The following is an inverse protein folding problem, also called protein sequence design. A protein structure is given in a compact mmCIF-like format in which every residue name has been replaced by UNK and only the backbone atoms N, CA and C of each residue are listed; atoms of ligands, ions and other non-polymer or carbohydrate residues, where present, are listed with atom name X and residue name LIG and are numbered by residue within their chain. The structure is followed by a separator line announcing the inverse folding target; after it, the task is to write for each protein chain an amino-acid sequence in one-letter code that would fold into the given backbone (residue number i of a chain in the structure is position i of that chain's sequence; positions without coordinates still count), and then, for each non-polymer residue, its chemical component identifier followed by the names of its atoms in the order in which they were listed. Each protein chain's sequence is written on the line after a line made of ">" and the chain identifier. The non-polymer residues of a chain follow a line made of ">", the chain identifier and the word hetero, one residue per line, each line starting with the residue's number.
data_IF_885930342124
#
_entry.id   IF_885930342124
#
_cell.length_a   1.000
_cell.length_b   1.000
_cell.length_c   1.000
_cell.angle_alpha   90.00
_cell.angle_beta   90.00
_cell.angle_gamma   90.00
#
_symmetry.space_group_name_H-M   'P 1'
#
loop_
_entity.id
_entity.type
_entity.pdbx_description
1 polymer ?
#
# COMPACT_ATOMS: atom_id res chain seq x y z
N UNK A 1 17.94 2.64 2.21
CA UNK A 1 16.97 3.07 2.38
C UNK A 1 16.49 3.94 1.30
N UNK A 2 15.12 3.47 0.59
CA UNK A 2 14.86 4.40 -0.65
C UNK A 2 13.53 5.05 -0.65
N UNK A 3 13.33 6.11 -0.81
CA UNK A 3 11.74 6.58 -0.51
C UNK A 3 11.47 7.54 -2.33
N UNK A 4 10.59 6.85 -2.71
CA UNK A 4 9.46 7.23 -4.06
C UNK A 4 8.34 7.88 -4.08
N UNK A 5 7.96 9.25 -4.26
CA UNK A 5 6.56 9.55 -4.53
C UNK A 5 6.58 9.43 -6.16
N UNK A 6 5.31 8.17 -6.42
CA UNK A 6 5.05 7.95 -7.67
C UNK A 6 4.20 8.86 -7.98
N UNK A 7 3.02 9.10 -7.32
CA UNK A 7 2.01 10.00 -7.80
C UNK A 7 1.54 11.02 -6.35
N UNK A 8 0.78 12.09 -6.41
CA UNK A 8 -0.07 12.81 -5.28
C UNK A 8 -0.49 13.70 -5.26
N UNK A 9 -1.70 13.49 -4.87
CA UNK A 9 -2.56 15.14 -5.18
C UNK A 9 -4.40 13.92 -5.09
N UNK A 10 -5.08 14.68 -5.51
CA UNK A 10 -6.29 14.31 -5.73
C UNK A 10 -7.08 13.13 -6.77
N UNK A 11 -5.85 13.36 -7.67
CA UNK A 11 -6.28 12.07 -9.29
C UNK A 11 -5.44 10.87 -8.59
N UNK A 12 -4.81 10.86 -7.23
CA UNK A 12 -3.87 9.75 -6.82
C UNK A 12 -2.89 9.79 -6.14
N UNK A 13 -2.70 8.52 -5.31
CA UNK A 13 -1.55 8.29 -4.52
C UNK A 13 -1.00 7.48 -4.24
N UNK A 14 0.51 7.41 -4.31
CA UNK A 14 1.13 6.24 -4.11
C UNK A 14 2.26 6.15 -3.53
N UNK A 15 3.37 5.71 -3.03
CA UNK A 15 4.50 6.04 -2.59
C UNK A 15 5.67 4.50 -2.43
N UNK A 16 6.85 4.42 -2.70
CA UNK A 16 7.31 3.32 -2.77
C UNK A 16 8.57 3.92 -1.74
N UNK A 17 8.43 2.71 -0.45
CA UNK A 17 9.26 2.68 0.23
C UNK A 17 10.26 1.04 0.14
N UNK A 18 11.66 0.97 -0.24
CA UNK A 18 12.36 0.10 0.07
C UNK A 18 13.60 0.57 1.31
N UNK A 19 13.74 -0.98 2.34
CA UNK A 19 14.48 -0.54 3.32
C UNK A 19 14.91 -2.12 3.70
N UNK A 20 16.01 -2.59 3.75
CA UNK A 20 17.09 -3.71 3.66
C UNK A 20 16.61 -4.42 3.05
N UNK A 21 16.08 -4.46 1.81
CA UNK A 21 16.13 -5.28 0.89
C UNK A 21 14.58 -5.46 0.41
N UNK A 22 13.62 -4.69 1.94
CA UNK A 22 11.85 -5.19 1.95
C UNK A 22 11.67 -4.20 1.23
N UNK A 23 10.43 -4.15 0.35
CA UNK A 23 9.67 -2.95 -1.06
C UNK A 23 8.23 -3.19 -0.46
N UNK A 24 7.80 -1.97 0.32
CA UNK A 24 6.48 -1.85 0.21
C UNK A 24 6.15 -0.51 -0.83
N UNK A 25 4.25 -0.77 -0.91
CA UNK A 25 4.15 0.40 -1.12
C UNK A 25 2.57 0.73 -0.03
N UNK A 26 2.73 2.38 -0.42
CA UNK A 26 1.68 3.02 0.49
C UNK A 26 0.88 3.70 -0.57
N UNK A 27 -0.47 3.15 -0.50
CA UNK A 27 -1.77 3.43 -1.16
C UNK A 27 -1.23 2.66 -3.03
N UNK A 28 -2.36 2.80 -3.56
CA UNK A 28 -2.30 2.58 -5.01
C UNK A 28 -3.59 2.94 -5.82
N UNK A 29 -3.60 4.16 -5.54
CA UNK A 29 -4.19 5.16 -6.20
C UNK A 29 -3.83 5.97 -7.66
N UNK A 30 -3.20 4.89 -8.25
CA UNK A 30 -3.01 5.13 -9.63
C UNK A 30 -3.00 3.90 -10.31
N UNK A 31 -3.15 3.90 -11.80
CA UNK A 31 -3.45 2.78 -12.31
C UNK A 31 -2.06 2.04 -12.25
N UNK A 32 -2.08 0.38 -12.42
CA UNK A 32 -1.33 -0.87 -11.88
C UNK A 32 -0.33 -0.19 -13.32
N UNK A 33 -0.48 0.07 -14.60
CA UNK A 33 0.71 0.69 -15.66
C UNK A 33 1.57 1.88 -15.10
N UNK A 34 0.89 2.91 -14.72
CA UNK A 34 1.44 4.25 -14.22
C UNK A 34 2.25 3.61 -12.62
N UNK A 35 1.82 2.25 -11.84
CA UNK A 35 2.58 2.04 -10.72
C UNK A 35 3.51 1.19 -11.53
N UNK A 36 3.55 0.37 -12.20
CA UNK A 36 4.93 -0.51 -13.10
C UNK A 36 5.98 0.62 -13.78
N UNK A 37 5.22 1.65 -14.07
CA UNK A 37 6.38 2.76 -15.10
C UNK A 37 6.89 3.34 -13.56
N UNK A 38 6.17 3.90 -12.91
CA UNK A 38 6.96 4.41 -11.55
C UNK A 38 8.29 3.74 -11.21
N UNK A 39 8.19 2.43 -10.58
CA UNK A 39 8.82 1.59 -10.43
C UNK A 39 10.10 1.51 -11.15
N UNK A 40 9.75 1.11 -12.44
CA UNK A 40 10.59 1.05 -13.17
C UNK A 40 11.83 1.93 -13.27
N UNK A 41 11.58 2.93 -13.10
CA UNK A 41 11.85 4.18 -13.38
C UNK A 41 12.98 4.02 -12.18
N UNK A 42 12.71 3.82 -11.05
CA UNK A 42 13.39 3.99 -9.90
C UNK A 42 14.17 2.42 -10.07
N UNK A 43 14.20 1.64 -11.16
CA UNK A 43 14.83 0.33 -11.03
C UNK A 43 14.36 -1.09 -10.13
N UNK A 44 13.23 -0.86 -10.05
CA UNK A 44 12.11 -2.18 -9.00
C UNK A 44 11.28 -2.22 -10.15
N UNK A 45 10.57 -3.88 -9.85
CA UNK A 45 9.44 -4.36 -10.36
C UNK A 45 8.17 -4.57 -9.98
N UNK A 46 6.94 -4.31 -9.83
CA UNK A 46 6.10 -5.12 -8.93
C UNK A 46 5.96 -6.02 -8.46
N UNK A 47 6.79 -7.28 -9.17
CA UNK A 47 6.45 -8.56 -8.59
C UNK A 47 7.84 -8.60 -7.47
N UNK A 48 7.87 -7.55 -7.22
CA UNK A 48 9.18 -7.30 -5.84
C UNK A 48 8.64 -6.97 -4.41
N UNK A 49 7.12 -6.09 -4.71
CA UNK A 49 6.68 -5.84 -3.58
C UNK A 49 6.01 -6.48 -2.67
N UNK A 50 6.60 -6.74 -1.34
CA UNK A 50 6.13 -7.84 -0.37
C UNK A 50 4.87 -7.34 0.14
N UNK A 51 4.48 -6.05 0.38
CA UNK A 51 3.32 -5.55 0.76
C UNK A 51 2.54 -4.19 0.62
N UNK A 52 0.98 -4.15 0.11
CA UNK A 52 0.76 -2.99 -0.04
C UNK A 52 -0.28 -2.35 1.17
N UNK A 53 0.46 -1.05 1.83
CA UNK A 53 -0.96 -0.56 3.06
C UNK A 53 -1.22 0.58 2.33
N UNK A 54 -2.65 0.61 3.04
CA UNK A 54 -3.47 1.34 2.62
C UNK A 54 -3.90 2.05 3.82
N UNK A 55 -3.62 3.72 3.32
CA UNK A 55 -4.12 4.76 4.40
C UNK A 55 -5.31 4.96 4.50
N UNK A 56 -6.76 4.86 3.64
CA UNK A 56 -8.20 5.14 3.64
C UNK A 56 -8.07 4.81 2.25
N UNK A 57 -9.94 4.43 2.23
CA UNK A 57 -10.89 3.96 1.52
C UNK A 57 -11.30 4.62 0.00
N UNK A 58 -10.04 6.20 -0.02
CA UNK A 58 -11.01 7.20 -0.98
C UNK A 58 -10.09 6.66 -2.55
N UNK A 59 -10.68 7.06 -3.16
CA UNK A 59 -10.60 5.93 -4.35
C UNK A 59 -9.20 6.38 -5.39
N UNK A 60 -8.62 8.19 -4.94
CA UNK A 60 -7.25 8.65 -5.31
C UNK A 60 -6.37 7.78 -4.38
N UNK A 61 -7.17 7.16 -3.28
CA UNK A 61 -6.01 5.46 -2.59
C UNK A 61 -5.95 4.04 -3.45
N UNK A 62 -6.96 3.90 -3.91
CA UNK A 62 -7.34 2.49 -3.87
C UNK A 62 -7.46 2.35 -5.77
N UNK A 63 -7.36 3.11 -6.55
CA UNK A 63 -8.19 2.90 -7.76
C UNK A 63 -7.14 2.08 -8.73
N UNK A 64 -6.14 1.81 -8.33
CA UNK A 64 -5.25 0.57 -9.16
C UNK A 64 -4.87 -0.61 -8.05
N UNK A 65 -5.41 -0.58 -7.11
CA UNK A 65 -5.31 -2.12 -6.51
C UNK A 65 -5.85 -3.05 -6.75
N UNK A 66 -7.14 -3.24 -7.37
CA UNK A 66 -7.83 -3.90 -8.05
C UNK A 66 -7.03 -5.05 -8.80
N UNK A 67 -6.13 -5.06 -9.88
CA UNK A 67 -5.55 -4.66 -11.11
C UNK A 67 -4.39 -5.25 -10.72
N UNK A 68 -3.60 -4.51 -10.07
CA UNK A 68 -2.75 -4.44 -9.39
C UNK A 68 -2.06 -5.87 -8.21
N UNK A 69 -3.10 -6.04 -7.56
CA UNK A 69 -3.56 -7.12 -6.42
C UNK A 69 -3.68 -8.81 -7.44
N UNK A 70 -4.34 -8.71 -8.13
CA UNK A 70 -4.42 -9.66 -9.01
C UNK A 70 -3.34 -10.66 -9.80
N UNK A 71 -2.97 -9.27 -10.45
CA UNK A 71 -1.68 -9.21 -11.43
C UNK A 71 -0.25 -10.34 -10.44
N UNK A 72 -0.02 -9.23 -9.34
CA UNK A 72 1.25 -9.65 -8.51
C UNK A 72 0.93 -10.59 -7.08
N UNK A 73 0.09 -10.85 -6.63
CA UNK A 73 -0.69 -11.80 -5.38
C UNK A 73 -0.15 -10.88 -4.55
N UNK A 74 -0.22 -9.52 -4.38
CA UNK A 74 0.70 -9.10 -3.02
C UNK A 74 -0.22 -9.10 -2.08
N UNK A 75 -0.25 -9.11 -0.96
CA UNK A 75 -0.45 -9.21 0.10
C UNK A 75 -0.82 -7.22 0.49
N UNK A 76 -1.79 -7.21 0.75
CA UNK A 76 -2.84 -5.92 1.17
C UNK A 76 -3.08 -5.67 2.91
N UNK A 77 -2.28 -4.60 3.28
CA UNK A 77 -2.59 -4.44 5.09
C UNK A 77 -3.28 -3.14 5.08
N UNK A 78 -4.50 -3.17 5.83
CA UNK A 78 -4.98 -2.01 5.91
C UNK A 78 -6.25 -2.50 7.17
N UNK A 79 -6.73 -1.25 7.54
CA UNK A 79 -7.59 -1.39 9.23
C UNK A 79 -9.33 -1.99 8.48
N UNK A 80 -9.48 -2.70 9.83
CA UNK A 80 -10.58 -4.08 9.25
C UNK A 80 -11.99 -3.07 8.69
N UNK A 81 -11.81 -2.03 9.45
CA UNK A 81 -12.98 -1.16 8.94
C UNK A 81 -12.79 -0.25 7.66
N UNK A 82 -11.79 -0.03 6.99
CA UNK A 82 -11.14 0.12 5.82
C UNK A 82 -11.50 -0.80 4.66
N UNK A 83 -11.12 -2.00 5.27
CA UNK A 83 -11.44 -3.51 4.25
C UNK A 83 -13.17 -3.02 3.75
N UNK A 84 -13.83 -3.05 4.53
CA UNK A 84 -15.27 -2.85 4.50
C UNK A 84 -16.25 -1.84 3.44
N UNK A 85 -15.14 -0.84 2.96
CA UNK A 85 -15.42 0.09 1.95
C UNK A 85 -14.71 0.01 1.14
N UNK A 86 -13.64 -0.68 0.54
CA UNK A 86 -12.77 -1.18 -0.67
C UNK A 86 -13.97 -1.83 -1.60
N UNK A 87 -14.06 -1.42 -2.15
CA UNK A 87 -15.35 -1.71 -3.30
C UNK A 87 -14.88 -3.23 -3.75
N UNK A 88 -13.45 -3.28 -4.34
CA UNK A 88 -13.07 -4.37 -5.10
C UNK A 88 -12.45 -5.47 -4.58
N UNK A 89 -12.63 -5.12 -2.75
CA UNK A 89 -12.33 -6.61 -1.87
C UNK A 89 -12.94 -7.98 -2.35
N UNK A 90 -14.27 -7.81 -2.88
CA UNK A 90 -14.63 -9.28 -3.27
C UNK A 90 -13.61 -9.78 -4.67
N UNK A 91 -13.39 -8.90 -5.07
CA UNK A 91 -12.40 -9.50 -6.33
C UNK A 91 -10.72 -9.76 -5.84
N UNK A 92 -10.97 -9.63 -4.88
CA UNK A 92 -9.09 -9.99 -4.63
C UNK A 92 -9.03 -11.14 -3.82
N UNK A 93 -7.82 -12.11 -4.24
CA UNK A 93 -7.30 -13.57 -3.50
C UNK A 93 -7.75 -12.90 -2.19
N UNK A 94 -8.14 -13.83 -1.44
CA UNK A 94 -8.35 -13.71 0.02
C UNK A 94 -7.43 -13.98 0.66
N UNK A 95 -6.23 -14.63 0.28
CA UNK A 95 -5.18 -14.27 1.15
C UNK A 95 -4.09 -13.11 0.76
N UNK A 96 -4.57 -12.40 -0.27
CA UNK A 96 -3.94 -11.16 -0.48
C UNK A 96 -4.63 -10.46 0.64
N UNK A 97 -5.71 -11.00 1.32
CA UNK A 97 -6.69 -9.55 1.89
C UNK A 97 -6.38 -9.58 3.81
N UNK A 98 -5.34 -8.60 4.22
CA UNK A 98 -4.82 -9.12 5.57
C UNK A 98 -5.35 -7.46 6.37
N UNK A 99 -5.18 -8.08 7.43
CA UNK A 99 -6.17 -6.25 8.27
C UNK A 99 -4.80 -6.20 9.39
N UNK A 100 -4.51 -5.34 9.35
CA UNK A 100 -3.76 -4.36 9.79
C UNK A 100 -4.08 -4.52 11.22
N UNK A 101 -3.19 -4.48 12.17
CA UNK A 101 -3.08 -4.08 13.50
C UNK A 101 -2.28 -2.73 13.73
N UNK A 102 -1.82 -3.28 15.43
CA UNK A 102 -0.88 -2.00 15.89
C UNK A 102 0.21 -2.08 15.46
N UNK A 103 1.07 -2.67 14.90
CA UNK A 103 2.38 -3.08 13.82
C UNK A 103 2.40 -3.94 12.96
N UNK A 104 2.82 -4.25 11.98
CA UNK A 104 3.27 -5.18 11.01
C UNK A 104 4.98 -5.31 10.82
N UNK A 105 5.55 -6.29 11.13
CA UNK A 105 7.04 -6.53 11.10
C UNK A 105 7.25 -7.37 10.10
N UNK A 106 8.16 -6.72 8.78
CA UNK A 106 8.50 -7.46 7.85
C UNK A 106 9.73 -7.53 7.75
N UNK A 107 10.11 -8.18 8.92
CA UNK A 107 11.67 -8.17 9.20
C UNK A 107 12.99 -6.87 9.06
N UNK A 108 13.05 -6.54 8.28
CA UNK A 108 14.44 -5.44 8.20
C UNK A 108 13.81 -4.05 8.10
N UNK A 109 12.07 -3.93 8.50
CA UNK A 109 11.25 -2.93 8.59
C UNK A 109 10.16 -3.66 9.52
N UNK A 110 9.72 -2.57 10.37
CA UNK A 110 8.20 -2.30 11.29
C UNK A 110 7.29 -1.38 10.90
N UNK A 111 6.41 -1.24 10.53
CA UNK A 111 5.22 -0.56 9.88
C UNK A 111 4.38 -0.46 11.18
N UNK A 112 3.73 1.39 11.69
CA UNK A 112 2.82 1.03 12.87
C UNK A 112 2.62 2.43 11.89
N UNK A 113 0.99 2.06 12.43
CA UNK A 113 -0.01 2.68 12.14
C UNK A 113 -0.63 4.06 12.89
N UNK A 114 -0.42 5.22 12.67
CA UNK A 114 -1.30 6.21 13.94
C UNK A 114 -2.60 6.97 13.13
N UNK A 115 -3.21 7.20 14.02
CA UNK A 115 -4.19 8.04 14.07
C UNK A 115 -4.29 9.25 12.88
N UNK A 116 -5.30 9.74 11.60
CA UNK A 116 -4.98 11.01 11.21
C UNK A 116 -6.40 11.35 11.25
N UNK A 117 -6.57 12.71 11.61
CA UNK A 117 -7.61 13.58 10.83
C UNK A 117 -8.02 13.48 9.28
N UNK A 118 -9.15 12.87 8.92
CA UNK A 118 -9.41 13.16 7.68
C UNK A 118 -10.98 12.62 7.21
N UNK A 119 -11.55 12.45 6.23
CA UNK A 119 -13.14 12.35 6.16
C UNK A 119 -12.70 11.00 5.33
N UNK A 120 -12.92 9.56 6.49
CA UNK A 120 -12.58 8.63 6.30
C UNK A 120 -13.10 7.61 7.46
N UNK A 121 -12.84 6.32 7.03
CA UNK A 121 -13.69 5.75 8.24
C UNK A 121 -12.79 5.39 9.53
N UNK A 122 -11.32 4.99 8.87
CA UNK A 122 -10.69 4.57 10.16
C UNK A 122 -8.98 4.80 9.26
N UNK A 123 -9.46 6.31 9.10
CA UNK A 123 -8.22 6.50 8.40
C UNK A 123 -6.26 6.77 9.29
N UNK A 124 -5.19 5.79 8.78
CA UNK A 124 -4.01 5.87 8.96
C UNK A 124 -2.97 6.66 8.42
N UNK A 125 -2.08 6.91 9.01
CA UNK A 125 -0.30 7.07 8.62
C UNK A 125 0.05 6.36 8.86
N UNK A 126 1.58 6.19 8.35
CA UNK A 126 2.42 4.81 8.63
C UNK A 126 4.28 5.33 9.03
N UNK A 127 4.03 5.00 10.60
CA UNK A 127 5.70 5.04 10.76
C UNK A 127 6.72 4.40 10.49
N UNK A 128 7.16 4.22 9.81
CA UNK A 128 8.11 3.35 8.96
C UNK A 128 9.71 3.17 9.90
N UNK A 129 9.94 2.09 10.30
CA UNK A 129 11.03 2.14 11.28
C UNK A 129 11.72 0.72 10.51
N UNK A 130 13.16 1.22 11.01
CA UNK A 130 14.03 0.01 10.32
C UNK A 130 14.09 -0.42 11.59
N UNK A 131 14.28 -2.17 11.36
CA UNK A 131 14.23 -3.02 12.38
C UNK A 131 15.67 -2.91 12.42
N UNK A 132 16.46 -3.70 13.89
CA UNK A 132 17.58 -3.76 14.54
C UNK A 132 17.46 -5.59 14.59
#
# INVERSE_FOLDING_TARGET
>A
MQIHILASGSTGNAAFIEMGGHKILIDAGISTRRIEKGLAEVGFDASQLDAILITHEHIDHIQGLDVLVRRYKIPVYTRPATWEKIPCRDKLPRECCCELGSSLDLGTMKIEPFLISHDAVDPVGFCVLQAQ
#
